data_IF_808686102335
#
_entry.id   IF_808686102335
#
_cell.length_a   1.000
_cell.length_b   1.000
_cell.length_c   1.000
_cell.angle_alpha   90.00
_cell.angle_beta   90.00
_cell.angle_gamma   90.00
#
_symmetry.space_group_name_H-M   'P 1'
#
loop_
_entity.id
_entity.type
_entity.pdbx_description
1 polymer ?
#
# COMPACT_ATOMS: atom_id res chain seq x y z
N UNK A 1 -4.23 39.80 23.68
CA UNK A 1 -4.55 40.84 24.68
C UNK A 1 -5.37 41.86 23.36
N UNK A 2 -6.66 42.07 23.44
CA UNK A 2 -7.42 42.72 22.37
C UNK A 2 -7.66 44.08 23.04
N UNK A 3 -7.21 45.11 22.30
CA UNK A 3 -6.81 46.40 23.06
C UNK A 3 -8.12 46.75 22.28
N UNK A 4 -9.33 47.24 22.23
CA UNK A 4 -9.99 48.55 21.85
C UNK A 4 -9.36 50.03 21.96
N UNK A 5 -10.14 50.53 20.22
CA UNK A 5 -9.55 51.96 19.88
C UNK A 5 -9.75 52.82 21.48
N UNK A 6 -10.28 52.63 22.20
CA UNK A 6 -10.73 53.83 23.70
C UNK A 6 -9.52 53.62 24.76
N UNK A 7 -9.08 51.93 24.74
CA UNK A 7 -7.83 52.05 26.13
C UNK A 7 -9.09 51.75 27.48
N UNK A 8 -10.17 51.03 27.43
CA UNK A 8 -11.12 50.37 28.27
C UNK A 8 -11.18 48.70 27.78
N UNK A 9 -10.20 48.20 28.69
CA UNK A 9 -10.13 47.07 29.01
C UNK A 9 -11.27 46.00 28.97
N UNK A 10 -11.86 45.00 27.83
CA UNK A 10 -12.25 44.35 27.80
C UNK A 10 -13.60 43.49 29.54
N UNK A 11 -12.50 43.86 30.46
CA UNK A 11 -12.35 42.88 31.98
C UNK A 11 -13.38 43.61 32.39
N UNK A 12 -13.73 45.07 32.24
CA UNK A 12 -14.78 45.75 32.66
C UNK A 12 -16.14 45.65 32.77
N UNK A 13 -16.48 44.58 31.46
CA UNK A 13 -17.78 44.35 31.29
C UNK A 13 -17.93 43.02 31.23
N UNK A 14 -18.71 42.16 32.17
CA UNK A 14 -18.92 41.03 32.23
C UNK A 14 -19.37 40.13 31.08
N UNK A 15 -20.13 41.16 30.33
CA UNK A 15 -21.12 40.27 28.69
C UNK A 15 -19.24 39.91 27.80
N UNK A 16 -18.38 41.14 27.53
CA UNK A 16 -17.39 40.84 27.17
C UNK A 16 -16.37 39.82 27.39
N UNK A 17 -16.13 39.58 28.94
CA UNK A 17 -15.41 38.92 29.27
C UNK A 17 -16.01 37.15 29.01
N UNK A 18 -17.71 36.85 29.10
CA UNK A 18 -17.88 35.52 28.78
C UNK A 18 -17.85 35.53 27.15
N UNK A 19 -17.96 36.28 26.39
CA UNK A 19 -17.63 35.72 25.07
C UNK A 19 -15.99 35.56 24.86
N UNK A 20 -15.88 36.18 25.42
CA UNK A 20 -13.97 36.06 25.11
C UNK A 20 -13.60 34.72 25.70
N UNK A 21 -14.06 33.91 27.38
CA UNK A 21 -14.04 33.15 27.54
C UNK A 21 -14.54 32.04 26.93
N UNK A 22 -15.48 32.35 25.95
CA UNK A 22 -16.64 31.54 25.17
C UNK A 22 -15.37 30.85 23.85
N UNK A 23 -15.42 32.38 23.25
CA UNK A 23 -14.54 32.21 22.24
C UNK A 23 -12.99 31.32 22.42
N UNK A 24 -12.34 31.51 23.36
CA UNK A 24 -11.10 30.73 23.89
C UNK A 24 -11.31 29.49 23.84
N UNK A 25 -12.40 29.06 24.14
CA UNK A 25 -12.51 28.08 25.01
C UNK A 25 -12.69 27.00 23.32
N UNK A 26 -13.67 28.00 22.67
CA UNK A 26 -13.89 27.00 21.26
C UNK A 26 -12.85 26.87 20.27
N UNK A 27 -11.49 27.79 20.64
CA UNK A 27 -10.23 27.68 19.98
C UNK A 27 -9.93 26.84 20.60
N UNK A 28 -9.52 26.58 22.00
CA UNK A 28 -8.62 25.51 22.07
C UNK A 28 -9.63 23.77 22.18
N UNK A 29 -10.66 23.97 22.04
CA UNK A 29 -11.80 22.50 21.85
C UNK A 29 -11.17 22.08 20.26
N UNK A 30 -11.02 23.54 19.34
CA UNK A 30 -11.09 22.73 18.15
C UNK A 30 -9.58 22.37 18.16
N UNK A 31 -8.31 23.34 18.55
CA UNK A 31 -7.27 22.92 18.77
C UNK A 31 -7.20 21.19 19.10
N UNK A 32 -7.46 21.05 20.04
CA UNK A 32 -7.50 19.75 20.54
C UNK A 32 -8.12 18.40 19.62
N UNK A 33 -9.24 18.74 18.81
CA UNK A 33 -9.75 18.12 17.99
C UNK A 33 -8.88 17.76 16.91
N UNK A 34 -8.30 19.02 16.45
CA UNK A 34 -7.42 18.63 15.06
C UNK A 34 -5.93 18.07 15.61
N UNK A 35 -5.36 18.47 16.63
CA UNK A 35 -4.17 17.34 17.19
C UNK A 35 -4.55 15.83 17.49
N UNK A 36 -6.33 15.70 18.07
CA UNK A 36 -7.02 14.04 17.69
C UNK A 36 -6.73 13.57 16.65
N UNK A 37 -6.80 14.43 15.48
CA UNK A 37 -7.15 14.42 14.09
C UNK A 37 -6.21 13.69 13.36
N UNK A 38 -5.23 14.70 13.86
CA UNK A 38 -3.97 14.10 13.57
C UNK A 38 -3.24 12.98 13.48
N UNK A 39 -3.54 12.58 15.11
CA UNK A 39 -2.45 11.33 15.63
C UNK A 39 -3.29 10.08 15.57
N UNK A 40 -4.68 10.16 14.94
CA UNK A 40 -5.65 9.24 14.75
C UNK A 40 -4.90 8.75 13.04
N UNK A 41 -5.12 9.90 12.43
CA UNK A 41 -4.04 9.54 10.47
C UNK A 41 -3.11 9.04 10.92
N UNK A 42 -2.20 9.81 11.86
CA UNK A 42 -0.52 8.47 11.96
C UNK A 42 -0.72 7.79 12.32
N UNK A 43 -1.68 7.21 13.18
CA UNK A 43 -1.80 5.72 13.74
C UNK A 43 -2.65 5.11 12.90
N UNK A 44 -3.42 5.63 12.09
CA UNK A 44 -3.76 4.79 10.54
C UNK A 44 -2.86 4.26 9.99
N UNK A 45 -1.93 5.29 9.82
CA UNK A 45 -0.79 4.62 8.07
C UNK A 45 0.18 3.93 9.28
N UNK A 46 0.46 4.01 10.52
CA UNK A 46 1.27 3.05 10.76
C UNK A 46 0.91 1.72 11.48
N UNK A 47 -0.73 1.46 11.10
CA UNK A 47 -1.61 0.13 11.19
C UNK A 47 -1.42 -0.13 9.92
N UNK A 48 -1.68 0.43 9.20
CA UNK A 48 -2.37 0.10 7.47
C UNK A 48 -0.85 -0.42 6.67
N UNK A 49 0.36 0.38 7.23
CA UNK A 49 1.11 0.30 6.39
C UNK A 49 2.05 -0.85 6.82
N UNK A 50 3.09 -1.43 5.98
CA UNK A 50 4.83 -2.06 6.34
C UNK A 50 5.74 -0.89 6.69
N UNK A 51 6.25 -0.98 7.90
CA UNK A 51 7.34 -0.07 8.63
C UNK A 51 8.83 0.19 7.82
N UNK A 52 9.01 -0.73 6.94
CA UNK A 52 9.93 -1.03 6.35
C UNK A 52 9.90 -0.33 5.23
N UNK A 53 8.93 -0.53 4.31
CA UNK A 53 8.90 -0.34 2.40
C UNK A 53 7.86 0.50 2.80
N UNK A 54 7.20 1.11 3.53
CA UNK A 54 5.24 1.96 3.06
C UNK A 54 4.65 1.34 2.65
N UNK A 55 4.57 -0.23 1.99
CA UNK A 55 3.72 -0.85 1.59
C UNK A 55 2.51 -0.58 2.12
N UNK A 56 1.17 -1.47 1.75
CA UNK A 56 0.12 -1.71 2.44
C UNK A 56 0.40 -3.05 3.19
N UNK A 57 0.52 -3.30 4.39
CA UNK A 57 0.91 -4.63 5.27
C UNK A 57 -0.11 -5.51 5.41
N UNK A 58 -0.69 -6.62 5.57
CA UNK A 58 -1.69 -8.04 5.70
C UNK A 58 -2.74 -6.99 6.18
N UNK A 59 -3.35 -6.86 7.11
CA UNK A 59 -4.12 -5.67 8.06
C UNK A 59 -4.69 -4.93 6.84
N UNK A 60 -4.20 -4.04 6.19
CA UNK A 60 -4.85 -3.19 4.81
C UNK A 60 -5.09 -4.18 3.98
N UNK A 61 -4.63 -5.38 3.04
CA UNK A 61 -5.07 -6.39 2.67
C UNK A 61 -6.66 -6.79 3.42
N UNK A 62 -6.86 -6.83 3.89
CA UNK A 62 -8.39 -7.55 4.74
C UNK A 62 -9.01 -6.09 4.88
N UNK A 63 -8.78 -5.34 5.38
CA UNK A 63 -9.51 -4.40 5.78
C UNK A 63 -10.00 -3.08 4.42
N UNK A 64 -9.30 -3.20 3.23
CA UNK A 64 -8.89 -2.25 2.28
C UNK A 64 -9.30 -2.90 0.63
N UNK A 65 -8.14 -3.96 0.79
CA UNK A 65 -8.23 -4.08 -1.07
C UNK A 65 -9.32 -5.39 -1.30
N UNK A 66 -9.83 -6.26 0.13
CA UNK A 66 -11.01 -7.29 -0.02
C UNK A 66 -12.26 -6.70 0.24
N UNK A 67 -12.58 -5.30 0.75
CA UNK A 67 -14.15 -4.79 0.57
C UNK A 67 -13.99 -4.01 -1.30
N UNK A 68 -12.97 -3.37 -1.15
CA UNK A 68 -12.77 -2.85 -2.64
C UNK A 68 -12.95 -4.09 -3.79
N UNK A 69 -12.59 -4.88 -3.67
CA UNK A 69 -12.71 -6.50 -4.83
C UNK A 69 -14.08 -6.39 -4.95
N UNK A 70 -14.71 -6.59 -3.09
CA UNK A 70 -16.57 -6.57 -3.57
C UNK A 70 -17.05 -5.29 -4.34
N UNK A 71 -17.08 -4.74 -4.05
CA UNK A 71 -17.39 -3.45 -5.07
C UNK A 71 -16.94 -3.17 -6.13
N UNK A 72 -16.07 -3.68 -6.49
CA UNK A 72 -15.63 -4.05 -7.69
C UNK A 72 -16.39 -5.11 -8.77
N UNK A 73 -16.03 -5.87 -8.11
CA UNK A 73 -16.89 -7.10 -8.42
C UNK A 73 -18.24 -7.14 -8.78
N UNK A 74 -19.07 -5.97 -7.75
CA UNK A 74 -20.45 -6.07 -8.16
C UNK A 74 -20.66 -5.10 -9.09
N UNK A 75 -19.59 -3.93 -9.53
CA UNK A 75 -19.70 -3.24 -10.23
C UNK A 75 -19.52 -4.01 -11.87
N UNK A 76 -19.21 -4.88 -11.66
CA UNK A 76 -18.78 -5.85 -12.84
C UNK A 76 -17.31 -5.62 -13.56
N UNK A 77 -16.51 -4.70 -12.33
CA UNK A 77 -15.14 -4.15 -13.46
C UNK A 77 -14.25 -5.57 -12.85
N UNK A 78 -13.62 -5.44 -13.71
CA UNK A 78 -12.21 -6.41 -13.67
C UNK A 78 -11.11 -6.31 -13.13
N UNK A 79 -10.39 -6.67 -12.08
CA UNK A 79 -9.61 -6.50 -11.70
C UNK A 79 -8.39 -7.36 -11.91
N UNK A 80 -6.64 -6.78 -12.17
CA UNK A 80 -5.77 -7.76 -11.46
C UNK A 80 -5.32 -7.90 -10.35
N UNK A 81 -5.02 -9.35 -10.14
CA UNK A 81 -4.43 -9.42 -8.62
C UNK A 81 -2.52 -9.90 -9.18
N UNK A 82 -1.53 -9.35 -8.88
CA UNK A 82 -0.65 -10.10 -9.16
C UNK A 82 0.35 -10.27 -7.87
N UNK A 83 0.75 -11.33 -7.94
CA UNK A 83 1.68 -12.23 -6.20
C UNK A 83 3.08 -11.89 -7.12
N UNK A 84 3.55 -11.40 -6.51
CA UNK A 84 5.28 -11.68 -6.64
C UNK A 84 5.85 -12.14 -5.46
N UNK A 85 7.04 -13.01 -5.75
CA UNK A 85 8.16 -13.06 -4.97
C UNK A 85 9.47 -12.35 -4.86
N UNK A 86 10.13 -12.02 -4.58
CA UNK A 86 11.98 -12.25 -4.31
C UNK A 86 12.63 -13.13 -4.54
N UNK A 87 13.48 -13.25 -5.71
CA UNK A 87 13.84 -15.09 -6.31
C UNK A 87 15.13 -14.92 -5.30
N UNK A 88 15.16 -15.97 -4.55
CA UNK A 88 16.56 -16.39 -3.84
C UNK A 88 17.03 -15.24 -2.57
N UNK A 89 15.84 -14.39 -2.18
CA UNK A 89 16.18 -13.34 -1.01
C UNK A 89 16.52 -13.89 0.33
N UNK A 90 16.55 -14.81 1.03
CA UNK A 90 17.33 -15.79 1.87
C UNK A 90 18.76 -15.74 1.70
N UNK A 91 19.13 -15.74 0.47
CA UNK A 91 20.59 -16.36 -0.14
C UNK A 91 21.62 -14.86 -0.19
N UNK A 92 20.41 -13.71 -0.61
CA UNK A 92 20.99 -12.30 -0.81
C UNK A 92 21.55 -11.55 0.62
N UNK A 93 20.26 -11.88 2.07
CA UNK A 93 20.24 -11.56 2.84
C UNK A 93 22.02 -12.88 3.67
N UNK A 94 21.57 -13.59 3.55
CA UNK A 94 22.93 -14.51 3.76
C UNK A 94 24.32 -13.62 2.77
N UNK A 95 24.32 -13.06 2.02
CA UNK A 95 25.51 -12.85 1.12
C UNK A 95 25.57 -11.75 1.69
N UNK A 96 24.79 -10.59 1.90
CA UNK A 96 25.12 -8.94 1.47
C UNK A 96 24.55 -8.75 3.07
N UNK A 97 24.17 -9.35 3.96
CA UNK A 97 23.49 -8.73 5.16
C UNK A 97 22.26 -8.24 4.82
N UNK A 98 21.45 -7.84 6.11
CA UNK A 98 19.83 -7.67 6.40
C UNK A 98 19.76 -6.63 5.75
N UNK A 99 20.79 -5.66 6.26
CA UNK A 99 20.25 -4.35 5.46
C UNK A 99 20.85 -3.87 4.15
N UNK A 100 21.12 -4.80 3.58
CA UNK A 100 21.22 -5.03 2.28
C UNK A 100 19.75 -5.68 1.23
N UNK A 101 18.80 -6.37 2.27
CA UNK A 101 17.91 -7.15 1.57
C UNK A 101 16.82 -5.69 1.84
N UNK A 102 16.86 -5.06 3.01
CA UNK A 102 15.72 -4.30 3.49
C UNK A 102 15.49 -3.10 2.37
N UNK A 103 16.91 -3.02 1.66
CA UNK A 103 17.25 -1.78 0.29
C UNK A 103 16.33 -2.43 -0.42
N UNK A 104 16.24 -4.01 -0.98
CA UNK A 104 15.76 -4.55 -2.20
C UNK A 104 14.40 -4.45 -1.60
N UNK A 105 14.12 -4.82 -1.10
CA UNK A 105 12.28 -5.26 -0.52
C UNK A 105 11.59 -3.06 -0.49
N UNK A 106 12.25 -2.69 -0.20
CA UNK A 106 12.13 -1.17 -0.68
C UNK A 106 12.00 -0.44 -1.68
N UNK A 107 13.29 -1.31 -2.74
CA UNK A 107 13.28 -0.60 -4.19
C UNK A 107 12.14 -1.47 -4.85
N UNK A 108 11.74 -2.73 -4.40
CA UNK A 108 10.70 -3.40 -5.28
C UNK A 108 9.82 -2.98 -4.63
N UNK A 109 8.99 -2.28 -3.67
CA UNK A 109 7.90 -1.63 -3.53
C UNK A 109 8.02 -0.17 -4.31
N UNK A 110 8.82 0.51 -4.40
CA UNK A 110 9.08 1.70 -5.26
C UNK A 110 8.13 1.47 -6.64
N UNK A 111 9.46 0.76 -7.22
CA UNK A 111 9.01 -0.05 -8.54
C UNK A 111 7.37 -0.20 -8.46
N UNK A 112 7.14 -1.18 -7.59
CA UNK A 112 6.08 -1.69 -7.82
C UNK A 112 4.36 -0.24 -7.77
N UNK A 113 4.77 0.91 -6.41
CA UNK A 113 4.05 1.65 -6.42
C UNK A 113 4.27 2.97 -7.88
N UNK A 114 5.52 2.76 -8.26
CA UNK A 114 5.11 3.80 -9.66
C UNK A 114 4.95 2.92 -10.61
N UNK A 115 4.65 1.75 -10.98
CA UNK A 115 4.24 1.37 -12.10
C UNK A 115 2.80 0.84 -11.74
N UNK A 116 2.00 0.92 -10.40
CA UNK A 116 0.52 0.96 -9.92
C UNK A 116 -0.36 1.37 -10.86
N UNK A 117 -0.82 1.24 -11.64
CA UNK A 117 -2.01 1.86 -12.23
C UNK A 117 -3.04 2.41 -11.20
N UNK A 118 -3.65 3.69 -11.45
CA UNK A 118 -4.24 4.71 -10.34
C UNK A 118 -5.63 3.55 -9.88
N UNK A 119 -5.81 4.03 -8.71
CA UNK A 119 -7.02 2.89 -8.03
C UNK A 119 -6.19 1.33 -7.70
N UNK A 120 -4.88 1.39 -7.79
CA UNK A 120 -4.37 0.20 -7.63
C UNK A 120 -3.72 0.22 -5.81
N UNK A 121 -3.95 -0.79 -5.61
CA UNK A 121 -2.68 -1.09 -3.95
C UNK A 121 -1.77 -1.59 -4.03
N UNK A 122 -0.99 -1.46 -3.59
CA UNK A 122 1.01 -2.28 -3.43
C UNK A 122 0.49 -2.30 -1.95
N UNK A 123 0.42 -4.03 -1.62
CA UNK A 123 0.45 -4.80 -0.43
C UNK A 123 2.23 -5.61 -0.25
N UNK A 124 2.58 -5.51 1.09
CA UNK A 124 3.67 -6.40 1.31
C UNK A 124 3.16 -7.10 1.84
N UNK A 125 2.55 -8.78 1.40
CA UNK A 125 1.71 -9.72 2.26
C UNK A 125 2.71 -10.88 3.05
N UNK A 126 4.03 -10.54 2.94
CA UNK A 126 4.62 -11.86 3.83
C UNK A 126 6.25 -11.06 3.91
N UNK A 127 7.29 -11.62 4.08
CA UNK A 127 8.55 -11.13 4.23
C UNK A 127 9.09 -10.94 2.75
N UNK A 128 9.37 -11.38 2.01
CA UNK A 128 9.34 -10.80 0.12
C UNK A 128 8.29 -11.47 -0.49
N UNK A 129 7.17 -11.07 0.01
CA UNK A 129 5.59 -11.62 -0.97
C UNK A 129 5.01 -10.47 -0.84
N UNK A 130 4.86 -9.78 -1.79
CA UNK A 130 4.02 -9.07 -2.56
C UNK A 130 2.91 -9.02 -3.70
N UNK A 131 1.96 -8.57 -2.99
CA UNK A 131 0.92 -8.48 -3.25
C UNK A 131 0.40 -6.72 -4.41
N UNK A 132 0.10 -7.11 -5.99
CA UNK A 132 -0.22 -5.67 -6.75
C UNK A 132 -1.88 -6.11 -7.01
N UNK A 133 -2.95 -5.16 -6.58
CA UNK A 133 -4.05 -5.33 -6.95
C UNK A 133 -4.80 -4.02 -7.68
N UNK A 134 -5.36 -4.19 -9.01
CA UNK A 134 -5.77 -2.53 -9.26
C UNK A 134 -6.92 -2.78 -10.28
N UNK A 135 -7.84 -1.94 -10.76
CA UNK A 135 -9.22 -2.24 -11.34
C UNK A 135 -8.69 -1.97 -12.46
N UNK A 136 -10.06 -2.12 -13.78
CA UNK A 136 -10.24 -2.27 -15.05
C UNK A 136 -9.03 -2.63 -15.94
N UNK A 137 -8.85 -3.55 -15.27
CA UNK A 137 -7.43 -4.66 -15.67
C UNK A 137 -8.14 -5.37 -17.17
N UNK A 138 -7.27 -5.32 -17.75
CA UNK A 138 -7.43 -6.43 -19.31
C UNK A 138 -6.02 -7.01 -19.37
N UNK A 139 -5.67 -7.95 -20.44
CA UNK A 139 -4.86 -9.02 -20.61
C UNK A 139 -3.45 -8.12 -20.77
N UNK A 140 -3.72 -6.93 -21.54
CA UNK A 140 -2.80 -6.09 -22.13
C UNK A 140 -1.68 -5.41 -20.98
N UNK A 141 -2.73 -4.16 -20.04
CA UNK A 141 -2.48 -3.11 -19.69
C UNK A 141 -1.92 -4.19 -18.33
N UNK A 142 -1.65 -5.49 -18.02
CA UNK A 142 -1.56 -6.07 -16.83
C UNK A 142 0.26 -6.96 -17.44
N UNK A 143 -0.32 -7.11 -18.46
CA UNK A 143 1.61 -7.82 -18.86
C UNK A 143 2.40 -6.46 -18.90
N UNK A 144 1.60 -5.33 -19.57
CA UNK A 144 2.81 -4.55 -19.37
C UNK A 144 3.85 -3.85 -17.65
N UNK A 145 2.31 -4.37 -16.97
CA UNK A 145 2.47 -3.95 -15.52
C UNK A 145 3.80 -4.52 -15.36
N UNK A 146 3.36 -6.19 -15.57
CA UNK A 146 4.40 -6.54 -15.01
C UNK A 146 5.75 -6.96 -15.77
N UNK A 147 5.82 -6.35 -17.30
CA UNK A 147 7.16 -6.07 -17.82
C UNK A 147 7.82 -5.48 -17.50
N UNK A 148 7.06 -4.26 -17.43
CA UNK A 148 7.48 -2.82 -16.68
C UNK A 148 8.52 -3.21 -15.34
N UNK A 149 7.87 -4.03 -14.76
CA UNK A 149 8.46 -3.94 -13.13
C UNK A 149 9.52 -5.01 -13.19
N UNK A 150 9.58 -6.25 -13.96
CA UNK A 150 10.63 -6.87 -14.59
C UNK A 150 11.64 -6.22 -15.07
N UNK A 151 11.43 -5.41 -15.99
CA UNK A 151 12.71 -4.62 -16.79
C UNK A 151 13.51 -3.79 -15.90
N UNK A 152 12.38 -3.07 -14.82
CA UNK A 152 13.16 -2.23 -13.80
C UNK A 152 13.65 -2.46 -13.04
N UNK A 153 13.16 -3.58 -12.11
CA UNK A 153 14.19 -4.23 -11.21
C UNK A 153 15.38 -5.23 -11.68
N UNK A 154 15.01 -5.34 -12.85
CA UNK A 154 16.20 -6.58 -13.67
C UNK A 154 17.78 -5.67 -13.96
N UNK A 155 17.73 -4.51 -14.59
CA UNK A 155 18.40 -3.09 -14.85
C UNK A 155 19.22 -3.41 -13.88
N UNK A 156 18.74 -3.21 -12.33
CA UNK A 156 19.44 -2.97 -10.94
C UNK A 156 19.43 -4.71 -10.48
N UNK A 157 19.04 -6.01 -11.18
CA UNK A 157 19.84 -6.98 -10.80
C UNK A 157 19.30 -7.69 -9.72
N UNK A 158 17.69 -7.51 -9.67
CA UNK A 158 16.73 -7.65 -8.78
C UNK A 158 15.70 -8.68 -9.37
N UNK A 159 16.04 -9.84 -9.05
CA UNK A 159 15.05 -10.85 -9.81
C UNK A 159 14.06 -11.02 -8.80
N UNK A 160 12.85 -11.33 -9.39
CA UNK A 160 11.25 -11.65 -8.76
C UNK A 160 10.91 -12.42 -9.92
N UNK A 161 9.72 -13.34 -9.43
CA UNK A 161 8.77 -13.57 -9.94
C UNK A 161 7.91 -13.27 -9.72
N UNK A 162 6.86 -13.39 -10.81
CA UNK A 162 5.34 -12.56 -10.52
C UNK A 162 4.67 -13.93 -11.22
N UNK A 163 3.42 -14.03 -10.57
CA UNK A 163 1.95 -14.58 -11.35
C UNK A 163 0.88 -13.54 -11.09
N UNK A 164 0.15 -13.58 -12.59
CA UNK A 164 -1.05 -13.10 -12.48
C UNK A 164 -2.45 -13.82 -12.48
N UNK A 165 -3.51 -12.99 -11.87
CA UNK A 165 -5.18 -13.22 -12.41
C UNK A 165 -5.52 -12.04 -12.42
N UNK A 166 -6.85 -12.69 -13.74
CA UNK A 166 -7.67 -11.31 -13.58
C UNK A 166 -9.10 -12.03 -13.13
N UNK A 167 -9.79 -11.34 -12.43
CA UNK A 167 -11.15 -11.36 -11.69
C UNK A 167 -11.97 -11.45 -12.76
N UNK A 168 -13.05 -12.34 -12.28
CA UNK A 168 -14.09 -12.61 -13.40
C UNK A 168 -15.76 -12.04 -12.25
N UNK A 169 -15.94 -10.98 -12.67
CA UNK A 169 -16.89 -10.93 -11.85
C UNK A 169 -18.20 -11.56 -12.07
N UNK A 170 -19.01 -11.97 -11.01
CA UNK A 170 -20.19 -12.74 -10.96
C UNK A 170 -19.87 -14.34 -10.50
N UNK A 171 -18.49 -15.05 -10.82
CA UNK A 171 -18.24 -16.27 -11.08
C UNK A 171 -18.47 -17.10 -9.72
N UNK A 172 -18.42 -16.15 -8.29
CA UNK A 172 -18.33 -16.66 -7.64
C UNK A 172 -17.38 -17.13 -6.14
N UNK A 173 -16.22 -16.44 -7.32
CA UNK A 173 -15.19 -16.72 -6.28
C UNK A 173 -14.74 -15.40 -5.82
N UNK A 174 -13.80 -16.12 -4.33
CA UNK A 174 -13.73 -14.63 -3.50
C UNK A 174 -12.05 -14.34 -3.96
N UNK A 175 -11.56 -13.34 -3.58
CA UNK A 175 -10.19 -12.43 -3.51
C UNK A 175 -9.13 -13.72 -2.84
N UNK A 176 -9.43 -14.35 -2.05
CA UNK A 176 -8.38 -15.46 -1.91
C UNK A 176 -8.46 -16.82 -2.65
N UNK A 177 -9.17 -17.54 -3.48
CA UNK A 177 -9.15 -18.15 -4.74
C UNK A 177 -8.23 -17.25 -5.70
N UNK A 178 -8.54 -16.10 -6.24
CA UNK A 178 -7.86 -15.37 -7.58
C UNK A 178 -6.30 -15.64 -6.77
N UNK A 179 -6.25 -14.84 -5.81
CA UNK A 179 -5.14 -15.16 -5.10
C UNK A 179 -4.18 -16.37 -5.06
N UNK A 180 -4.85 -17.50 -4.81
CA UNK A 180 -4.21 -18.81 -4.99
C UNK A 180 -3.77 -18.84 -6.25
N UNK A 181 -4.60 -18.64 -7.13
CA UNK A 181 -3.92 -18.86 -8.56
C UNK A 181 -3.13 -18.16 -8.78
N UNK A 182 -2.70 -16.87 -8.43
CA UNK A 182 -1.78 -15.99 -8.76
C UNK A 182 -0.81 -16.48 -8.36
N UNK A 183 -0.73 -17.01 -7.26
CA UNK A 183 0.45 -17.51 -6.44
C UNK A 183 0.89 -18.75 -6.97
N UNK A 184 -0.09 -19.77 -7.40
CA UNK A 184 0.55 -21.09 -8.25
C UNK A 184 1.26 -20.42 -9.24
N UNK A 185 0.65 -19.44 -10.02
CA UNK A 185 1.18 -18.99 -11.39
C UNK A 185 2.85 -18.84 -11.13
N UNK A 186 2.82 -17.72 -10.32
CA UNK A 186 4.17 -17.11 -9.65
C UNK A 186 5.10 -18.57 -9.48
N UNK A 187 4.59 -19.15 -8.57
CA UNK A 187 5.29 -20.84 -8.12
C UNK A 187 6.16 -21.49 -9.65
N UNK A 188 5.17 -21.64 -10.14
CA UNK A 188 5.35 -22.17 -11.77
C UNK A 188 6.83 -21.56 -12.90
N UNK A 189 6.36 -19.97 -12.71
CA UNK A 189 7.44 -19.57 -13.00
C UNK A 189 8.71 -19.49 -12.59
N UNK A 190 8.88 -19.55 -11.15
CA UNK A 190 9.62 -19.83 -10.34
C UNK A 190 10.88 -20.68 -10.74
N UNK A 191 9.83 -22.20 -10.94
CA UNK A 191 9.95 -23.05 -11.09
C UNK A 191 11.08 -23.63 -12.39
N UNK A 192 10.24 -22.78 -13.15
CA UNK A 192 11.22 -22.71 -14.90
C UNK A 192 12.43 -22.11 -15.07
N UNK A 193 12.46 -20.90 -14.05
CA UNK A 193 13.74 -19.93 -14.55
C UNK A 193 14.78 -21.42 -13.22
N UNK A 194 14.39 -21.93 -12.24
CA UNK A 194 15.53 -22.55 -11.58
C UNK A 194 16.16 -23.76 -12.60
N UNK A 195 14.93 -24.10 -13.37
CA UNK A 195 15.52 -25.31 -14.57
C UNK A 195 16.36 -24.64 -15.56
N UNK A 196 15.98 -23.76 -15.88
CA UNK A 196 16.59 -23.08 -17.01
C UNK A 196 18.39 -22.40 -16.24
N UNK A 197 18.64 -22.44 -15.19
CA UNK A 197 19.70 -21.64 -14.95
C UNK A 197 20.17 -23.15 -14.48
N UNK A 198 20.17 -24.16 -14.33
CA UNK A 198 20.82 -25.77 -14.25
C UNK A 198 21.39 -26.29 -15.09
N UNK A 199 20.50 -25.95 -16.25
CA UNK A 199 20.56 -26.34 -17.93
C UNK A 199 21.89 -25.43 -18.81
N UNK A 200 22.43 -24.47 -17.80
CA UNK A 200 23.27 -23.56 -18.41
C UNK A 200 24.35 -23.47 -17.73
N UNK A 201 25.20 -24.42 -16.91
CA UNK A 201 26.18 -24.31 -16.20
C UNK A 201 26.57 -25.93 -16.73
#
# INVERSE_FOLDING_TARGET
YIILKNGHFLYDNPYYYDIHCTIVRMLENRFKQLQLERALGELQELYNHDPLTGAYNRIAYNEWIRPAFLDYSRQGIICALVFLDADNFKRLNDTFGHEYGDKVLQRIVAVLKEQCPEGGYVCRYGGDEFITFFPHATPANTNEYVQKVQELLGKERIEVSMGTKLTQPGDGESLDDYLALADERMYQQKQQRKEQSHDAQ
#
